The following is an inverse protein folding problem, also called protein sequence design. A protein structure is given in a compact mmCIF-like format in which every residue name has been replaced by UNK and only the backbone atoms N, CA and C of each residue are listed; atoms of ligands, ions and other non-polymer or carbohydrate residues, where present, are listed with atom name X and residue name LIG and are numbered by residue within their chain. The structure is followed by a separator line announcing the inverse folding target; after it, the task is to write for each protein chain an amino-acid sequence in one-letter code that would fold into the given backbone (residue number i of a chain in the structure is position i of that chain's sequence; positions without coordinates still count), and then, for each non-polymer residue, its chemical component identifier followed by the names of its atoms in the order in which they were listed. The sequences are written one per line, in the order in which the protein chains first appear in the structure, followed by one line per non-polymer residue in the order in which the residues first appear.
data_IF_869637759921
#
_entry.id   IF_869637759921
#
_cell.length_a   1.000
_cell.length_b   1.000
_cell.length_c   1.000
_cell.angle_alpha   90.00
_cell.angle_beta   90.00
_cell.angle_gamma   90.00
#
_symmetry.space_group_name_H-M   'P 1'
#
loop_
_entity.id
_entity.type
_entity.pdbx_description
1 polymer ?
#
# COMPACT_ATOMS: atom_id res chain seq x y z
N UNK A 1 -12.48 15.21 56.12
CA UNK A 1 -13.34 13.49 56.08
C UNK A 1 -13.89 13.53 54.95
N UNK A 2 -12.96 12.03 54.90
CA UNK A 2 -13.41 11.43 53.15
C UNK A 2 -13.37 11.83 52.20
N UNK A 3 -11.93 12.01 51.17
CA UNK A 3 -12.54 11.62 49.61
C UNK A 3 -12.75 10.28 49.80
N UNK A 4 -13.31 9.81 48.62
CA UNK A 4 -13.72 8.46 47.89
C UNK A 4 -13.80 9.21 46.23
N UNK A 5 -12.37 8.29 45.41
CA UNK A 5 -12.28 8.16 43.65
C UNK A 5 -13.05 6.96 43.72
N UNK A 6 -13.58 7.20 41.94
CA UNK A 6 -13.02 5.93 41.33
C UNK A 6 -14.61 6.30 40.17
N UNK A 7 -13.93 6.00 39.19
CA UNK A 7 -13.15 4.78 38.24
C UNK A 7 -13.86 4.01 37.53
N UNK A 8 -14.54 4.77 36.18
CA UNK A 8 -15.03 3.68 35.25
C UNK A 8 -14.36 3.32 34.19
N UNK A 9 -14.26 1.89 34.38
CA UNK A 9 -12.97 1.40 33.44
C UNK A 9 -14.42 0.88 32.20
N UNK A 10 -14.13 1.49 30.92
CA UNK A 10 -15.00 1.12 29.75
C UNK A 10 -14.37 0.02 29.13
N UNK A 11 -14.66 -1.14 28.96
CA UNK A 11 -14.46 -2.78 28.71
C UNK A 11 -14.25 -2.77 27.08
N UNK A 12 -13.21 -2.88 26.49
CA UNK A 12 -13.13 -3.60 25.15
C UNK A 12 -14.20 -4.72 24.84
N UNK A 13 -15.15 -4.67 24.06
CA UNK A 13 -15.93 -5.61 23.79
C UNK A 13 -15.41 -6.06 22.22
N UNK A 14 -14.52 -7.17 22.42
CA UNK A 14 -14.33 -8.14 21.37
C UNK A 14 -15.59 -8.76 21.01
N UNK A 15 -15.51 -8.51 19.53
CA UNK A 15 -16.95 -9.45 18.52
C UNK A 15 -16.48 -10.76 18.56
N UNK A 16 -17.76 -12.07 18.69
CA UNK A 16 -17.83 -13.32 19.05
C UNK A 16 -17.58 -14.00 18.19
N UNK A 17 -16.62 -14.81 17.90
CA UNK A 17 -16.66 -15.98 17.20
C UNK A 17 -17.79 -17.27 17.63
N UNK A 18 -18.40 -17.48 16.62
CA UNK A 18 -19.65 -18.22 16.53
C UNK A 18 -19.17 -19.47 16.06
N UNK A 19 -18.84 -20.56 16.45
CA UNK A 19 -18.47 -21.90 16.18
C UNK A 19 -19.99 -22.61 16.36
N UNK A 20 -20.12 -22.94 15.16
CA UNK A 20 -21.38 -23.79 15.34
C UNK A 20 -21.33 -25.15 14.98
N UNK A 21 -21.29 -26.33 15.72
CA UNK A 21 -21.16 -27.92 15.66
C UNK A 21 -23.20 -28.21 15.56
N UNK A 22 -23.12 -28.93 14.54
CA UNK A 22 -24.47 -30.50 14.93
C UNK A 22 -23.80 -31.41 14.18
N UNK A 23 -23.86 -32.31 15.06
CA UNK A 23 -24.11 -33.75 14.36
C UNK A 23 -26.06 -33.97 13.91
N UNK A 24 -25.60 -34.58 12.90
CA UNK A 24 -26.48 -36.15 12.95
C UNK A 24 -26.49 -36.87 11.98
N UNK A 25 -25.91 -38.23 12.21
CA UNK A 25 -26.01 -39.59 12.17
C UNK A 25 -26.70 -40.45 11.03
N UNK A 26 -25.42 -40.67 9.66
CA UNK A 26 -25.87 -42.04 9.74
C UNK A 26 -26.54 -42.58 8.42
N UNK A 27 -26.54 -43.97 7.59
CA UNK A 27 -26.80 -44.52 6.39
C UNK A 27 -26.76 -44.74 5.02
N UNK A 28 -26.24 -45.75 4.18
CA UNK A 28 -25.69 -47.11 3.97
C UNK A 28 -24.39 -47.23 3.18
N UNK A 29 -23.50 -48.19 3.74
CA UNK A 29 -22.52 -48.65 2.79
C UNK A 29 -22.57 -49.12 1.35
N UNK A 30 -21.39 -48.97 0.30
CA UNK A 30 -20.87 -50.47 0.06
C UNK A 30 -19.74 -50.23 -0.77
N UNK A 31 -18.40 -50.69 -0.95
CA UNK A 31 -18.02 -51.54 -1.54
C UNK A 31 -16.83 -50.63 -3.16
N UNK A 32 -15.95 -50.31 -3.62
CA UNK A 32 -14.44 -50.58 -2.98
C UNK A 32 -13.17 -50.16 -3.53
N UNK A 33 -12.01 -50.66 -2.86
CA UNK A 33 -10.55 -50.16 -3.77
C UNK A 33 -9.81 -48.85 -2.93
N UNK A 34 -9.43 -48.70 -1.78
CA UNK A 34 -8.59 -47.26 -1.08
C UNK A 34 -7.40 -47.61 -1.57
N UNK A 35 -6.16 -47.77 -2.65
CA UNK A 35 -5.09 -47.58 -2.12
C UNK A 35 -4.68 -45.96 -1.28
N UNK A 36 -4.09 -46.32 -0.38
CA UNK A 36 -4.23 -45.05 0.86
C UNK A 36 -3.38 -44.06 0.44
N UNK A 37 -3.98 -43.01 0.04
CA UNK A 37 -3.10 -41.33 0.14
C UNK A 37 -2.55 -41.27 1.10
N UNK A 38 -1.16 -41.70 1.43
CA UNK A 38 -0.42 -40.94 2.54
C UNK A 38 -0.18 -39.47 2.02
N UNK A 39 -0.53 -38.63 3.12
CA UNK A 39 -0.81 -37.19 3.39
C UNK A 39 1.03 -37.40 3.63
N UNK A 40 2.07 -37.46 2.64
CA UNK A 40 2.99 -36.78 3.18
C UNK A 40 3.46 -35.18 3.00
N UNK A 41 4.23 -35.00 4.09
CA UNK A 41 4.68 -33.97 4.26
C UNK A 41 6.04 -33.92 2.92
N UNK A 42 6.00 -32.46 1.87
CA UNK A 42 6.96 -32.74 0.66
C UNK A 42 8.43 -32.74 0.83
N UNK A 43 9.22 -33.82 0.58
CA UNK A 43 11.20 -33.74 0.57
C UNK A 43 11.25 -32.77 -0.18
N UNK A 44 11.70 -31.89 0.73
CA UNK A 44 12.16 -30.87 -0.18
C UNK A 44 13.55 -30.35 -0.84
N UNK A 45 14.06 -31.74 -1.47
CA UNK A 45 15.24 -31.12 -2.54
C UNK A 45 15.80 -32.30 -2.87
N UNK A 46 15.16 -32.50 -4.05
CA UNK A 46 15.38 -33.94 -5.20
C UNK A 46 16.09 -33.83 -6.57
N UNK A 47 17.20 -34.29 -6.17
CA UNK A 47 18.03 -34.06 -7.16
C UNK A 47 17.84 -33.99 -8.81
N UNK A 48 17.69 -33.01 -9.52
CA UNK A 48 17.61 -33.13 -10.93
C UNK A 48 17.85 -31.93 -11.79
N UNK A 49 17.06 -31.78 -12.75
CA UNK A 49 17.30 -30.78 -13.75
C UNK A 49 16.43 -30.24 -14.38
N UNK A 50 16.17 -28.96 -14.43
CA UNK A 50 15.08 -28.25 -15.27
C UNK A 50 15.08 -28.97 -16.80
N UNK A 51 13.65 -28.49 -17.51
CA UNK A 51 14.03 -28.76 -19.05
C UNK A 51 12.68 -28.38 -19.72
N UNK A 52 12.06 -27.71 -20.45
CA UNK A 52 11.54 -26.78 -21.00
C UNK A 52 11.71 -25.34 -21.86
N UNK A 53 10.72 -24.63 -22.19
CA UNK A 53 10.76 -23.28 -22.85
C UNK A 53 9.78 -22.83 -22.75
N UNK A 54 9.29 -21.88 -22.75
CA UNK A 54 8.13 -20.90 -22.13
C UNK A 54 7.67 -20.77 -21.09
N UNK A 55 6.60 -21.74 -21.24
CA UNK A 55 5.45 -22.09 -20.25
C UNK A 55 5.77 -23.72 -19.71
N UNK A 56 6.32 -24.87 -20.76
CA UNK A 56 6.17 -25.78 -20.52
C UNK A 56 7.42 -26.37 -20.09
N UNK A 57 7.67 -25.99 -18.71
CA UNK A 57 8.95 -26.22 -18.06
C UNK A 57 8.41 -27.88 -16.79
N UNK A 58 9.45 -28.93 -17.25
CA UNK A 58 9.17 -29.90 -16.25
C UNK A 58 11.02 -30.03 -15.05
N UNK A 59 10.41 -31.02 -14.50
CA UNK A 59 12.03 -31.03 -13.98
C UNK A 59 12.31 -32.83 -13.69
N UNK A 60 13.47 -32.86 -14.39
CA UNK A 60 13.45 -33.87 -14.71
C UNK A 60 14.72 -34.76 -13.51
N UNK A 61 14.47 -36.17 -12.90
CA UNK A 61 15.21 -36.31 -11.95
C UNK A 61 16.12 -37.08 -12.57
N UNK A 62 16.68 -37.34 -11.77
CA UNK A 62 18.61 -38.50 -11.86
C UNK A 62 18.15 -39.34 -12.34
N UNK A 63 17.04 -40.12 -12.13
CA UNK A 63 16.70 -41.33 -12.63
C UNK A 63 15.41 -41.77 -13.90
N UNK A 64 15.77 -40.53 -14.85
CA UNK A 64 15.06 -39.93 -15.74
C UNK A 64 13.68 -39.72 -15.92
N UNK A 65 13.20 -39.89 -14.85
CA UNK A 65 11.79 -39.05 -14.04
C UNK A 65 10.90 -37.78 -14.41
N UNK A 66 10.32 -37.39 -14.54
CA UNK A 66 9.52 -36.11 -14.41
C UNK A 66 8.99 -35.98 -12.87
N UNK A 67 8.96 -35.13 -12.20
CA UNK A 67 8.20 -35.21 -11.01
C UNK A 67 6.66 -34.12 -11.72
N UNK A 68 5.76 -35.13 -11.11
CA UNK A 68 4.25 -34.89 -11.35
C UNK A 68 3.39 -34.95 -9.93
N UNK A 69 2.48 -33.72 -9.76
CA UNK A 69 1.29 -34.04 -8.62
C UNK A 69 2.31 -33.36 -7.36
N UNK A 70 3.44 -32.74 -7.48
CA UNK A 70 4.36 -32.52 -6.27
C UNK A 70 5.14 -30.97 -6.65
N UNK A 71 5.90 -30.65 -5.31
CA UNK A 71 5.52 -29.49 -4.78
C UNK A 71 7.66 -30.22 -5.07
N UNK A 72 8.05 -28.94 -5.55
CA UNK A 72 9.77 -28.74 -5.74
C UNK A 72 10.23 -27.59 -4.98
N UNK A 73 11.30 -27.46 -3.78
CA UNK A 73 11.72 -26.13 -3.62
C UNK A 73 13.15 -26.04 -3.98
N UNK A 74 13.30 -25.09 -4.44
CA UNK A 74 14.49 -25.03 -5.41
C UNK A 74 14.86 -23.28 -5.30
N UNK A 75 15.69 -23.01 -5.29
CA UNK A 75 16.69 -21.45 -5.41
C UNK A 75 16.51 -20.73 -4.27
N UNK A 76 15.41 -21.50 -3.20
CA UNK A 76 14.57 -20.35 -2.37
C UNK A 76 13.20 -20.06 -2.58
N UNK A 77 12.55 -20.96 -3.46
CA UNK A 77 11.36 -20.51 -4.23
C UNK A 77 10.79 -22.03 -3.93
N UNK A 78 9.24 -22.33 -4.04
CA UNK A 78 8.21 -23.36 -3.98
C UNK A 78 7.84 -23.18 -5.73
N UNK A 79 7.88 -24.30 -6.13
CA UNK A 79 7.70 -24.34 -7.61
C UNK A 79 6.49 -26.19 -7.37
N UNK A 80 5.28 -26.02 -7.88
CA UNK A 80 4.13 -26.97 -8.29
C UNK A 80 4.36 -27.84 -9.45
N UNK A 81 4.45 -29.36 -10.12
CA UNK A 81 4.42 -29.50 -11.16
C UNK A 81 2.74 -30.27 -11.34
N UNK A 82 2.01 -30.37 -12.37
CA UNK A 82 0.64 -30.99 -12.88
C UNK A 82 1.03 -32.21 -13.05
N UNK A 83 0.16 -33.32 -13.09
CA UNK A 83 -0.39 -34.56 -13.38
C UNK A 83 0.59 -35.05 -14.61
N UNK A 84 0.79 -34.25 -15.55
CA UNK A 84 1.43 -33.99 -16.92
C UNK A 84 3.09 -33.89 -16.43
N UNK A 85 3.19 -33.57 -15.76
CA UNK A 85 4.62 -32.99 -14.86
C UNK A 85 5.03 -31.56 -15.52
N UNK A 86 4.01 -30.88 -16.23
CA UNK A 86 4.50 -29.31 -16.28
C UNK A 86 4.15 -28.58 -15.55
N UNK A 87 4.99 -27.89 -14.81
CA UNK A 87 5.18 -26.50 -13.86
C UNK A 87 3.87 -25.94 -13.89
N UNK A 88 3.59 -25.23 -13.14
CA UNK A 88 2.27 -24.23 -12.61
C UNK A 88 2.45 -22.86 -12.56
N UNK A 89 1.82 -22.17 -13.22
CA UNK A 89 2.08 -20.97 -13.07
C UNK A 89 0.62 -20.27 -12.90
N UNK A 90 0.39 -19.18 -12.37
CA UNK A 90 -1.13 -17.78 -11.97
C UNK A 90 -1.43 -18.75 -11.00
N UNK A 91 -2.86 -18.56 -10.92
CA UNK A 91 -3.73 -19.36 -9.79
C UNK A 91 -4.03 -20.63 -10.06
N UNK A 92 -3.37 -21.33 -8.35
CA UNK A 92 -3.95 -22.87 -8.51
C UNK A 92 -4.49 -22.98 -6.98
N UNK A 93 -5.37 -24.33 -7.04
CA UNK A 93 -5.66 -24.79 -6.10
C UNK A 93 -5.24 -26.22 -6.03
N UNK A 94 -4.25 -26.76 -4.47
CA UNK A 94 -3.69 -27.90 -4.46
C UNK A 94 -4.04 -28.06 -3.09
N UNK A 95 -4.94 -29.28 -3.18
CA UNK A 95 -5.29 -29.75 -1.98
C UNK A 95 -6.17 -28.84 -1.72
N UNK A 96 -6.59 -28.67 -0.34
CA UNK A 96 -7.66 -27.09 0.11
C UNK A 96 -6.92 -26.67 -0.07
N UNK A 97 -5.80 -26.08 -0.36
CA UNK A 97 -5.55 -24.20 -0.45
C UNK A 97 -5.27 -23.59 -1.78
N UNK A 98 -5.38 -22.92 -2.19
CA UNK A 98 -5.02 -21.82 -3.37
C UNK A 98 -4.21 -20.74 -3.24
N UNK A 99 -3.06 -20.95 -4.19
CA UNK A 99 -1.81 -20.16 -4.20
C UNK A 99 -1.54 -19.55 -5.57
N UNK A 100 -0.94 -19.00 -5.49
CA UNK A 100 -0.86 -17.98 -6.83
C UNK A 100 1.04 -18.27 -7.19
N UNK A 101 1.44 -18.73 -8.66
CA UNK A 101 2.56 -18.76 -8.99
C UNK A 101 3.00 -17.66 -9.85
N UNK A 102 3.64 -17.12 -9.79
CA UNK A 102 4.51 -15.97 -10.87
C UNK A 102 4.64 -16.48 -12.07
N UNK A 103 5.14 -16.21 -13.50
CA UNK A 103 5.35 -16.62 -14.50
C UNK A 103 6.52 -17.83 -14.76
N UNK A 104 7.76 -17.21 -13.81
CA UNK A 104 8.61 -18.41 -13.71
C UNK A 104 8.07 -19.28 -12.72
N UNK A 105 6.75 -19.52 -12.83
CA UNK A 105 6.23 -20.97 -11.25
C UNK A 105 6.68 -20.20 -10.22
N UNK A 106 7.42 -19.20 -9.62
CA UNK A 106 7.97 -19.43 -7.97
C UNK A 106 6.24 -18.79 -7.31
N UNK A 107 6.19 -19.88 -6.56
CA UNK A 107 5.36 -19.18 -5.64
C UNK A 107 5.28 -18.16 -4.63
N UNK A 108 4.14 -17.09 -4.65
CA UNK A 108 4.67 -15.90 -4.16
C UNK A 108 3.90 -16.31 -2.52
N UNK A 109 4.63 -15.16 -1.75
CA UNK A 109 4.66 -15.15 -0.63
C UNK A 109 4.58 -13.74 -0.48
N UNK A 110 3.61 -12.92 0.28
CA UNK A 110 3.31 -11.77 0.59
C UNK A 110 2.83 -11.09 -0.51
N UNK A 111 2.66 -9.70 -0.86
CA UNK A 111 2.25 -9.17 -2.01
C UNK A 111 2.68 -9.53 -3.60
N UNK A 112 1.58 -9.73 -4.78
CA UNK A 112 2.31 -10.36 -5.61
C UNK A 112 1.28 -9.25 -6.79
N UNK A 113 2.24 -9.01 -7.82
CA UNK A 113 1.27 -8.80 -9.10
C UNK A 113 1.15 -9.55 -10.37
N UNK A 114 -0.30 -9.19 -10.64
CA UNK A 114 -0.46 -10.09 -12.29
C UNK A 114 -1.23 -8.76 -13.16
N UNK A 115 0.03 -8.95 -13.83
CA UNK A 115 0.37 -8.31 -14.88
C UNK A 115 -0.98 -8.53 -16.08
N UNK A 116 -1.27 -9.83 -16.25
CA UNK A 116 -2.38 -9.96 -17.57
C UNK A 116 -3.42 -9.37 -17.27
N UNK A 117 -3.70 -9.62 -15.85
CA UNK A 117 -5.15 -9.22 -15.12
C UNK A 117 -4.98 -8.18 -14.60
N UNK A 118 -3.97 -6.99 -14.47
CA UNK A 118 -3.76 -5.62 -13.73
C UNK A 118 -4.17 -6.05 -11.97
N UNK A 119 -3.86 -6.96 -11.57
CA UNK A 119 -4.41 -6.74 -10.01
C UNK A 119 -3.57 -7.64 -9.18
N UNK A 120 -4.15 -7.15 -8.17
CA UNK A 120 -3.11 -7.72 -6.73
C UNK A 120 -3.87 -8.50 -6.07
N UNK A 121 -2.66 -9.88 -5.50
CA UNK A 121 -3.28 -10.91 -4.75
C UNK A 121 -2.02 -10.68 -3.16
N UNK A 122 -2.48 -11.69 -2.55
CA UNK A 122 -1.74 -11.22 -1.33
C UNK A 122 -1.47 -12.75 -0.98
N UNK A 123 -0.25 -13.30 -0.23
CA UNK A 123 -0.13 -14.59 0.36
C UNK A 123 0.55 -15.06 1.10
N UNK A 124 -0.58 -15.76 2.30
CA UNK A 124 0.63 -15.64 3.73
C UNK A 124 2.10 -16.49 3.71
N UNK A 125 2.43 -16.75 4.46
CA UNK A 125 3.81 -17.40 4.62
C UNK A 125 3.75 -18.73 4.07
N UNK A 126 2.41 -19.20 4.26
CA UNK A 126 2.44 -20.73 4.09
C UNK A 126 2.37 -20.79 2.00
N UNK A 127 2.36 -19.80 1.20
CA UNK A 127 1.71 -19.59 0.39
C UNK A 127 -0.19 -19.55 0.13
N UNK A 128 -0.48 -19.41 0.77
CA UNK A 128 -2.09 -19.40 0.90
C UNK A 128 -2.34 -17.80 0.54
N UNK A 129 -3.49 -18.07 -0.69
CA UNK A 129 -4.17 -16.87 -1.26
C UNK A 129 -5.13 -16.04 -0.01
N UNK A 130 -4.68 -15.11 0.37
CA UNK A 130 -5.71 -13.99 1.29
C UNK A 130 -7.34 -14.24 0.39
N UNK A 131 -8.04 -13.89 1.26
CA UNK A 131 -9.44 -13.79 1.11
C UNK A 131 -9.56 -12.64 1.78
N UNK A 132 -11.17 -12.08 1.62
CA UNK A 132 -11.48 -10.84 2.35
C UNK A 132 -10.75 -9.80 3.14
N UNK A 133 -10.27 -9.59 3.95
CA UNK A 133 -10.02 -8.51 4.86
C UNK A 133 -8.57 -9.19 5.42
N UNK A 134 -7.93 -8.19 4.84
CA UNK A 134 -6.52 -8.03 5.20
C UNK A 134 -6.01 -6.47 5.89
N UNK A 135 -5.52 -6.90 7.17
CA UNK A 135 -4.22 -5.71 7.47
C UNK A 135 -2.94 -5.73 7.67
N UNK A 136 -2.55 -5.04 6.89
CA UNK A 136 -1.07 -5.07 6.21
C UNK A 136 -0.58 -3.64 6.38
N UNK A 137 0.74 -3.15 6.93
CA UNK A 137 0.98 -1.88 6.76
C UNK A 137 0.46 -0.93 7.38
N UNK A 138 -0.15 -1.01 8.95
CA UNK A 138 -1.12 -0.24 9.31
C UNK A 138 -2.62 0.31 8.15
N UNK A 139 -2.81 -0.57 6.91
CA UNK A 139 -4.17 -0.05 6.79
C UNK A 139 -4.47 -1.42 6.07
N UNK A 140 -6.11 -1.36 5.80
CA UNK A 140 -6.94 -2.19 5.53
C UNK A 140 -7.26 -2.39 4.08
N UNK A 141 -7.02 -3.61 3.34
CA UNK A 141 -6.99 -4.33 2.00
C UNK A 141 -8.31 -5.16 2.02
N UNK A 142 -9.29 -5.29 0.88
CA UNK A 142 -9.95 -6.16 0.69
C UNK A 142 -10.12 -7.36 -0.37
N UNK A 143 -10.03 -8.15 -0.46
CA UNK A 143 -9.71 -9.34 -1.67
C UNK A 143 -11.24 -9.73 -1.85
N UNK A 144 -11.30 -9.87 -2.69
CA UNK A 144 -12.58 -10.67 -3.40
C UNK A 144 -12.84 -12.36 -3.63
N UNK A 145 -13.97 -12.99 -3.48
CA UNK A 145 -13.86 -14.36 -3.41
C UNK A 145 -12.86 -15.01 -4.76
N UNK A 146 -12.54 -14.31 -5.73
CA UNK A 146 -11.34 -15.01 -6.80
C UNK A 146 -10.01 -14.44 -6.48
N UNK A 147 -9.58 -13.71 -4.61
CA UNK A 147 -8.47 -13.57 -4.44
C UNK A 147 -7.87 -12.44 -5.00
N UNK A 148 -8.54 -11.33 -5.45
CA UNK A 148 -8.44 -10.23 -6.18
C UNK A 148 -8.62 -8.98 -5.33
N UNK A 149 -7.13 -8.52 -5.21
CA UNK A 149 -7.63 -6.86 -4.42
C UNK A 149 -8.89 -6.24 -4.84
N UNK A 150 -9.60 -5.53 -3.77
CA UNK A 150 -10.01 -4.24 -4.27
C UNK A 150 -9.80 -2.74 -4.42
N UNK A 151 -9.24 -2.77 -5.42
CA UNK A 151 -8.42 -0.72 -5.39
C UNK A 151 -9.06 0.13 -6.01
N UNK A 152 -10.02 0.20 -6.04
CA UNK A 152 -10.84 1.38 -6.28
C UNK A 152 -12.50 1.77 -5.70
N UNK A 153 -12.86 2.75 -5.12
CA UNK A 153 -14.69 2.94 -5.30
C UNK A 153 -15.08 2.04 -3.95
N UNK A 154 -16.70 2.29 -4.06
CA UNK A 154 -17.27 1.60 -3.30
C UNK A 154 -17.37 0.32 -3.05
N UNK A 155 -17.20 -0.32 -2.08
CA UNK A 155 -17.42 -1.98 -2.20
C UNK A 155 -18.47 -2.41 -1.18
N UNK A 156 -20.03 -2.93 -1.49
CA UNK A 156 -20.58 -3.49 -0.18
C UNK A 156 -19.87 -4.66 0.39
N UNK A 157 -19.32 -4.84 1.28
CA UNK A 157 -19.24 -5.79 2.35
C UNK A 157 -19.48 -6.37 3.90
N UNK A 158 -20.26 -7.35 3.86
CA UNK A 158 -21.09 -7.59 4.89
C UNK A 158 -22.05 -6.53 5.48
N UNK A 159 -22.84 -6.11 4.66
CA UNK A 159 -23.77 -5.23 4.99
C UNK A 159 -23.26 -3.73 4.89
N UNK A 160 -21.71 -3.54 5.10
CA UNK A 160 -21.45 -1.78 5.29
C UNK A 160 -21.06 -1.66 3.97
N UNK A 161 -20.86 -0.40 3.23
CA UNK A 161 -20.57 0.54 2.42
C UNK A 161 -19.08 0.92 2.95
N UNK A 162 -17.76 0.26 1.93
CA UNK A 162 -16.36 0.45 2.25
C UNK A 162 -16.18 1.52 0.78
N UNK A 163 -15.26 2.37 0.81
CA UNK A 163 -14.44 3.05 0.05
C UNK A 163 -12.70 2.47 0.44
N UNK A 164 -12.70 2.43 -1.00
CA UNK A 164 -10.60 1.80 -1.34
C UNK A 164 -10.44 3.12 -2.27
N UNK A 165 -9.06 3.18 -1.81
CA UNK A 165 -8.51 4.12 -3.04
C UNK A 165 -7.39 3.44 -3.83
N UNK A 166 -7.07 4.26 -4.60
CA UNK A 166 -6.66 3.50 -5.97
C UNK A 166 -5.15 2.55 -5.54
N UNK A 167 -4.35 3.33 -4.47
CA UNK A 167 -3.47 1.69 -3.96
C UNK A 167 -4.27 0.59 -3.10
N UNK A 168 -5.75 0.62 -3.16
CA UNK A 168 -5.91 -0.52 -2.66
C UNK A 168 -6.62 -0.91 -0.89
N UNK A 169 -6.08 0.59 -0.03
CA UNK A 169 -6.08 1.16 0.74
C UNK A 169 -7.55 1.04 1.42
N UNK A 170 -8.70 0.88 1.99
CA UNK A 170 -9.83 1.11 2.50
C UNK A 170 -9.72 2.28 3.17
N UNK A 171 -10.58 3.31 3.22
CA UNK A 171 -10.64 5.03 3.72
C UNK A 171 -10.86 5.03 5.28
N UNK A 172 -10.10 4.16 6.25
CA UNK A 172 -10.15 3.97 7.46
C UNK A 172 -9.52 5.41 8.27
N UNK A 173 -9.29 6.40 9.05
CA UNK A 173 -9.57 7.61 9.22
C UNK A 173 -9.48 8.07 8.12
N UNK A 174 -10.24 8.38 6.90
CA UNK A 174 -10.01 9.04 5.97
C UNK A 174 -11.16 9.60 5.56
N UNK A 175 -11.19 10.67 4.99
CA UNK A 175 -11.76 11.59 3.91
C UNK A 175 -12.10 11.05 2.81
N UNK A 176 -13.84 10.91 2.16
CA UNK A 176 -14.20 11.16 0.60
C UNK A 176 -14.97 12.14 0.69
N UNK A 177 -14.54 12.72 -0.85
CA UNK A 177 -15.17 13.78 -0.77
C UNK A 177 -15.23 14.81 0.94
N UNK A 178 -16.63 15.05 1.26
CA UNK A 178 -17.00 15.87 2.17
C UNK A 178 -16.97 14.83 3.45
N UNK A 179 -17.09 13.28 3.18
CA UNK A 179 -17.46 12.64 4.68
C UNK A 179 -15.98 11.93 4.84
N UNK A 180 -16.08 11.78 6.37
CA UNK A 180 -15.28 11.15 7.48
C UNK A 180 -15.52 9.66 7.29
N UNK A 181 -14.47 8.88 7.42
CA UNK A 181 -14.39 7.37 8.04
C UNK A 181 -13.59 7.42 9.33
N UNK A 182 -14.27 6.68 10.13
CA UNK A 182 -13.12 6.55 10.98
C UNK A 182 -12.51 5.05 11.14
N UNK A 183 -12.40 4.90 12.06
CA UNK A 183 -11.11 3.91 11.96
C UNK A 183 -11.66 2.40 11.85
N UNK A 184 -13.10 2.55 11.44
CA UNK A 184 -13.60 0.62 10.89
C UNK A 184 -13.60 1.10 9.07
N UNK A 185 -13.91 1.95 8.90
CA UNK A 185 -13.90 2.59 7.75
C UNK A 185 -15.16 2.68 7.35
N UNK A 186 -16.35 3.45 8.73
CA UNK A 186 -17.61 3.56 8.67
C UNK A 186 -17.41 4.99 8.95
N UNK A 187 -18.94 5.82 8.23
CA UNK A 187 -18.95 7.17 7.80
C UNK A 187 -19.02 7.80 9.55
N UNK A 188 -18.47 8.83 9.90
CA UNK A 188 -18.88 9.39 11.00
C UNK A 188 -19.28 10.72 10.69
N UNK A 189 -20.36 11.17 10.51
CA UNK A 189 -20.89 12.42 10.43
C UNK A 189 -20.78 13.41 11.47
N UNK A 190 -20.25 13.41 12.11
CA UNK A 190 -19.71 14.42 13.69
C UNK A 190 -18.48 14.95 12.94
N UNK A 191 -17.71 14.23 12.01
CA UNK A 191 -16.32 14.83 11.65
C UNK A 191 -16.38 14.81 9.88
N UNK A 192 -17.43 15.14 9.25
CA UNK A 192 -17.93 15.69 7.99
C UNK A 192 -16.78 16.60 8.11
N UNK A 193 -16.69 17.37 6.37
CA UNK A 193 -16.47 18.63 6.04
C UNK A 193 -17.63 19.62 6.33
N UNK A 194 -17.50 20.50 7.16
CA UNK A 194 -18.81 21.89 7.04
C UNK A 194 -18.54 22.36 5.84
N UNK A 195 -19.67 22.52 5.00
CA UNK A 195 -19.88 23.72 3.97
C UNK A 195 -19.99 24.74 3.95
N UNK A 196 -18.93 25.91 3.73
CA UNK A 196 -19.95 27.69 3.95
C UNK A 196 -19.53 28.28 2.64
N UNK A 197 -20.92 28.19 2.16
CA UNK A 197 -21.30 28.82 1.23
C UNK A 197 -22.80 29.27 0.70
N UNK A 198 -23.42 29.38 -0.34
CA UNK A 198 -24.43 28.92 -1.06
C UNK A 198 -24.39 27.90 -1.81
N UNK A 199 -23.57 27.56 -2.61
CA UNK A 199 -23.61 27.03 -3.94
C UNK A 199 -22.87 25.54 -3.53
N UNK A 200 -23.20 24.18 -4.07
CA UNK A 200 -22.73 23.07 -3.73
C UNK A 200 -21.82 22.81 -3.77
N UNK A 201 -20.54 22.27 -3.38
CA UNK A 201 -19.36 21.33 -4.13
C UNK A 201 -19.67 20.94 -5.45
N UNK A 202 -18.86 21.21 -6.82
CA UNK A 202 -18.61 20.48 -7.86
C UNK A 202 -18.16 18.90 -7.50
N UNK A 203 -18.41 17.97 -8.76
CA UNK A 203 -17.83 16.96 -9.00
C UNK A 203 -16.78 16.77 -8.99
N UNK A 204 -15.51 17.46 -9.33
CA UNK A 204 -14.29 18.02 -9.84
C UNK A 204 -14.24 18.22 -7.59
N UNK A 205 -13.98 19.29 -7.66
CA UNK A 205 -14.10 19.64 -6.45
C UNK A 205 -13.99 18.29 -5.37
N UNK A 206 -15.40 17.49 -5.17
CA UNK A 206 -15.60 16.24 -4.39
C UNK A 206 -14.31 15.47 -4.32
N UNK A 207 -13.98 15.28 -6.02
CA UNK A 207 -13.17 14.23 -6.14
C UNK A 207 -11.68 14.97 -6.04
N UNK A 208 -11.13 16.20 -6.35
CA UNK A 208 -10.41 16.97 -5.49
C UNK A 208 -9.81 16.64 -4.44
N UNK A 209 -10.87 17.13 -3.66
CA UNK A 209 -10.71 16.52 -1.83
C UNK A 209 -10.00 15.18 -1.91
N UNK A 210 -10.96 14.18 -1.93
CA UNK A 210 -10.67 12.90 -1.90
C UNK A 210 -9.03 12.63 -2.56
N UNK A 211 -8.36 13.07 -3.27
CA UNK A 211 -7.62 13.01 -3.93
C UNK A 211 -6.39 13.83 -2.84
N UNK A 212 -6.89 15.19 -2.39
CA UNK A 212 -5.42 15.87 -1.75
C UNK A 212 -5.74 15.30 -0.16
N UNK A 213 -6.77 14.42 -0.27
CA UNK A 213 -6.90 14.02 1.04
C UNK A 213 -5.96 12.48 1.31
N UNK A 214 -5.80 11.54 0.07
CA UNK A 214 -5.69 10.63 -0.18
C UNK A 214 -4.06 10.04 0.68
N UNK A 215 -3.23 11.17 0.20
CA UNK A 215 -1.74 11.03 0.70
C UNK A 215 -1.46 11.40 2.11
N UNK A 216 -2.37 11.82 2.66
CA UNK A 216 -2.16 12.65 3.97
C UNK A 216 -2.59 11.19 5.21
N UNK A 217 -1.56 10.77 6.34
CA UNK A 217 -1.50 10.29 7.10
C UNK A 217 -2.31 9.86 7.66
N UNK A 218 -2.93 8.86 7.97
CA UNK A 218 -4.43 8.47 8.63
C UNK A 218 -3.99 8.94 10.05
N UNK A 219 -2.88 8.88 11.00
CA UNK A 219 -2.77 8.87 12.21
C UNK A 219 -2.84 10.88 12.25
N UNK A 220 -2.03 11.17 11.34
CA UNK A 220 -2.78 12.77 11.33
C UNK A 220 -3.73 13.05 11.37
N UNK A 221 -4.60 12.39 10.50
CA UNK A 221 -6.30 12.93 10.49
C UNK A 221 -6.86 12.55 11.24
N UNK A 222 -6.55 11.27 12.24
CA UNK A 222 -7.06 11.16 13.16
C UNK A 222 -7.09 11.84 14.43
N UNK A 223 -5.94 12.75 14.87
CA UNK A 223 -4.92 13.49 15.59
C UNK A 223 -5.61 14.38 15.61
N UNK A 224 -6.27 15.00 14.35
CA UNK A 224 -6.72 15.88 13.59
C UNK A 224 -8.04 16.34 14.51
N UNK A 225 -8.65 15.67 14.28
CA UNK A 225 -10.35 14.82 14.55
C UNK A 225 -10.55 15.55 16.30
N UNK A 226 -9.52 14.41 16.96
CA UNK A 226 -9.65 14.19 18.02
C UNK A 226 -9.01 14.85 19.10
N UNK A 227 -8.56 15.96 18.29
CA UNK A 227 -7.92 17.07 18.60
C UNK A 227 -9.05 17.97 18.93
N UNK A 228 -9.97 17.97 18.11
CA UNK A 228 -11.28 19.34 17.72
C UNK A 228 -11.21 20.17 16.74
N UNK A 229 -10.03 19.47 16.30
CA UNK A 229 -9.76 20.28 14.54
C UNK A 229 -11.42 20.35 13.41
N UNK A 230 -11.67 21.16 12.50
CA UNK A 230 -13.01 21.34 12.36
C UNK A 230 -12.08 21.28 10.50
N UNK A 231 -12.67 21.00 9.85
CA UNK A 231 -12.47 21.13 8.42
C UNK A 231 -13.67 22.21 7.87
N UNK A 232 -13.21 23.07 6.68
CA UNK A 232 -14.50 24.47 6.59
C UNK A 232 -14.07 24.65 5.01
N UNK A 233 -14.69 23.94 4.16
CA UNK A 233 -14.95 24.28 2.30
C UNK A 233 -15.78 25.62 2.11
N UNK A 234 -15.15 26.40 1.91
CA UNK A 234 -15.72 27.71 1.56
C UNK A 234 -15.84 27.68 0.15
N UNK A 235 -16.97 27.62 -0.45
CA UNK A 235 -17.94 27.48 -1.63
C UNK A 235 -17.47 28.94 -2.20
N UNK A 236 -17.89 29.70 -1.64
CA UNK A 236 -17.92 31.13 -2.33
C UNK A 236 -16.59 31.97 -2.43
N UNK A 237 -16.05 31.70 -1.57
CA UNK A 237 -14.87 32.62 -1.25
C UNK A 237 -13.47 32.28 -2.86
N UNK A 238 -13.15 32.79 -3.25
CA UNK A 238 -11.51 32.84 -3.90
C UNK A 238 -10.66 32.20 -3.43
N UNK A 239 -10.28 33.26 -2.24
CA UNK A 239 -9.07 32.92 -1.54
C UNK A 239 -8.96 33.53 -0.45
N UNK A 240 -7.61 33.15 0.56
CA UNK A 240 -7.55 34.09 1.59
C UNK A 240 -6.71 34.69 1.49
N UNK A 241 -5.39 35.05 0.85
CA UNK A 241 -4.31 35.76 0.81
C UNK A 241 -4.04 36.12 -0.89
N UNK A 242 -3.54 36.97 -1.35
CA UNK A 242 -2.81 36.97 -2.38
C UNK A 242 -1.56 38.26 -2.13
N UNK A 243 -0.41 37.77 -2.09
CA UNK A 243 0.55 38.28 -2.07
C UNK A 243 1.22 38.58 -2.87
N UNK A 244 1.78 39.73 -3.32
CA UNK A 244 2.85 40.00 -4.44
C UNK A 244 4.00 39.83 -4.22
N UNK A 245 4.51 38.87 -5.33
CA UNK A 245 5.83 37.83 -5.25
C UNK A 245 6.61 38.46 -6.44
N UNK A 246 7.59 37.95 -6.60
CA UNK A 246 8.68 37.81 -7.43
C UNK A 246 7.94 37.96 -9.25
N UNK A 247 7.34 36.27 -8.69
CA UNK A 247 6.87 35.64 -10.05
C UNK A 247 5.34 36.53 -10.40
N UNK A 248 4.89 37.43 -9.74
CA UNK A 248 3.81 38.12 -9.39
C UNK A 248 2.51 37.76 -8.40
N UNK A 249 1.41 38.04 -8.86
CA UNK A 249 0.79 37.66 -6.96
C UNK A 249 0.31 36.02 -7.02
N UNK A 250 0.69 35.83 -6.23
CA UNK A 250 -0.02 34.27 -5.80
C UNK A 250 -0.96 34.20 -4.59
N UNK A 251 -1.46 33.29 -4.96
CA UNK A 251 -2.79 33.05 -4.58
C UNK A 251 -2.90 31.65 -3.54
N UNK A 252 -3.39 32.71 -2.34
CA UNK A 252 -3.40 31.44 -0.98
C UNK A 252 -5.04 30.51 -1.06
N UNK A 253 -5.20 29.73 -0.89
CA UNK A 253 -6.55 29.21 -1.25
C UNK A 253 -6.89 28.72 0.46
N UNK A 254 -6.23 28.42 1.46
CA UNK A 254 -6.62 27.96 2.87
C UNK A 254 -5.69 29.17 3.61
N UNK A 255 -6.10 28.49 5.01
CA UNK A 255 -6.33 29.72 6.01
C UNK A 255 -6.33 28.49 7.39
N UNK A 256 -4.87 28.21 8.28
CA UNK A 256 -5.37 27.32 9.53
C UNK A 256 -5.07 28.56 10.46
N UNK A 257 -6.07 28.11 11.54
CA UNK A 257 -6.39 28.63 12.86
C UNK A 257 -6.15 28.06 13.75
N UNK A 258 -4.92 27.82 14.43
CA UNK A 258 -4.80 27.04 16.01
C UNK A 258 -5.74 27.69 16.88
N UNK A 259 -6.52 28.48 17.25
CA UNK A 259 -6.96 29.34 18.38
C UNK A 259 -8.38 28.55 18.36
N UNK A 260 -8.47 28.91 17.36
CA UNK A 260 -10.18 28.08 16.92
C UNK A 260 -10.10 26.78 16.68
N UNK A 261 -8.78 26.45 15.95
CA UNK A 261 -8.72 24.99 15.22
C UNK A 261 -9.48 24.60 14.11
N UNK A 262 -9.41 25.70 13.14
CA UNK A 262 -9.89 25.36 12.42
C UNK A 262 -9.37 25.42 11.10
N UNK A 263 -9.42 24.46 9.96
CA UNK A 263 -8.37 24.50 8.25
C UNK A 263 -9.49 24.56 7.51
N UNK A 264 -9.74 25.95 7.30
CA UNK A 264 -10.41 26.34 5.99
C UNK A 264 -9.77 26.46 4.80
N UNK A 265 -10.38 26.28 3.50
CA UNK A 265 -9.76 26.12 1.92
C UNK A 265 -11.18 26.41 1.22
N UNK A 266 -10.55 27.26 0.20
CA UNK A 266 -11.42 27.37 -0.86
C UNK A 266 -11.57 26.18 -2.09
N UNK A 267 -10.05 25.69 -2.01
CA UNK A 267 -9.65 24.54 -3.42
C UNK A 267 -9.10 23.33 -2.93
N UNK A 268 -9.61 22.42 -2.97
CA UNK A 268 -8.63 21.20 -2.62
C UNK A 268 -6.97 21.27 -3.08
N UNK A 269 -6.57 21.43 -4.04
CA UNK A 269 -4.71 21.34 -3.97
C UNK A 269 -4.34 22.14 -3.12
N UNK A 270 -4.53 23.00 -1.56
CA UNK A 270 -4.48 23.28 -0.71
C UNK A 270 -4.19 22.89 0.30
N UNK A 271 -5.17 21.37 0.43
CA UNK A 271 -6.08 20.71 1.85
C UNK A 271 -4.17 20.30 2.15
N UNK A 272 -3.45 19.29 1.61
CA UNK A 272 -2.43 18.80 2.16
C UNK A 272 -1.22 19.54 2.69
N UNK A 273 -1.33 20.87 2.22
CA UNK A 273 -0.39 22.01 2.61
C UNK A 273 -0.77 22.74 3.81
N UNK A 274 -2.20 22.86 4.07
CA UNK A 274 -2.88 23.24 5.15
C UNK A 274 -2.99 22.35 6.29
N UNK A 275 -3.05 20.82 5.55
CA UNK A 275 -2.61 19.92 7.26
C UNK A 275 -1.19 19.95 7.52
N UNK A 276 -0.58 20.38 6.42
CA UNK A 276 1.05 20.16 7.35
C UNK A 276 1.35 21.25 7.60
N UNK A 277 0.60 22.71 7.57
CA UNK A 277 0.91 23.98 9.01
C UNK A 277 0.11 23.42 10.01
N UNK A 278 -0.94 22.62 9.86
CA UNK A 278 -1.36 22.14 11.44
C UNK A 278 -0.42 20.81 12.09
N UNK A 279 -0.09 20.23 10.78
CA UNK A 279 1.47 19.39 11.66
C UNK A 279 2.42 19.90 12.18
N UNK A 280 2.96 21.53 11.36
CA UNK A 280 4.04 22.34 11.82
C UNK A 280 3.38 22.84 13.60
N UNK A 281 2.43 22.83 13.55
CA UNK A 281 2.15 23.58 14.88
C UNK A 281 1.56 22.78 15.86
N UNK A 282 1.20 21.51 15.45
CA UNK A 282 1.43 20.74 16.39
C UNK A 282 2.76 19.86 17.16
N UNK A 283 3.56 20.06 16.19
CA UNK A 283 4.98 19.88 16.55
C UNK A 283 6.13 20.51 17.17
N UNK A 284 5.36 21.99 16.90
CA UNK A 284 6.34 22.80 16.96
C UNK A 284 7.28 23.48 16.47
N UNK A 285 7.17 22.81 14.94
CA UNK A 285 7.68 23.53 13.62
C UNK A 285 7.27 24.30 12.77
N UNK A 286 6.36 25.61 13.45
CA UNK A 286 5.38 26.48 12.87
C UNK A 286 6.52 27.96 13.78
N UNK A 287 7.61 27.27 14.47
CA UNK A 287 8.55 28.47 14.83
C UNK A 287 9.88 29.43 13.83
N UNK A 288 10.36 29.94 14.13
CA UNK A 288 11.36 30.95 13.17
C UNK A 288 12.97 30.12 13.40
N UNK A 289 13.13 29.67 14.07
CA UNK A 289 14.05 28.43 14.23
C UNK A 289 14.25 27.28 13.78
N UNK A 290 13.94 27.16 12.63
CA UNK A 290 13.60 25.40 12.31
C UNK A 290 15.09 24.90 11.57
N UNK A 291 15.67 23.27 11.83
CA UNK A 291 16.26 22.81 11.62
C UNK A 291 16.00 22.46 9.95
N UNK A 292 14.86 21.77 10.06
CA UNK A 292 14.38 21.37 8.67
C UNK A 292 14.41 22.24 7.06
N UNK A 293 14.76 24.21 7.49
CA UNK A 293 14.24 24.78 7.15
C UNK A 293 15.52 24.47 6.06
N UNK A 294 16.76 24.50 5.99
CA UNK A 294 17.91 24.53 5.28
C UNK A 294 18.26 23.47 4.59
N UNK A 295 17.71 22.03 5.18
CA UNK A 295 17.97 20.63 4.49
C UNK A 295 16.75 20.74 3.27
N UNK A 296 15.63 21.46 3.71
CA UNK A 296 14.85 21.38 2.58
C UNK A 296 14.91 22.21 1.53
N UNK A 297 15.76 23.61 1.65
CA UNK A 297 15.76 23.84 0.68
C UNK A 297 16.21 23.49 -0.33
N UNK A 298 18.02 23.22 0.86
CA UNK A 298 18.76 22.42 -0.18
C UNK A 298 18.36 21.18 -1.36
N UNK A 299 17.23 20.72 -0.96
CA UNK A 299 16.83 19.27 -1.79
C UNK A 299 15.70 20.37 -2.70
N UNK A 300 14.98 21.30 -2.40
CA UNK A 300 14.33 21.57 -3.08
C UNK A 300 14.98 22.38 -4.72
N UNK A 301 16.43 22.79 -4.35
CA UNK A 301 17.55 22.88 -5.84
C UNK A 301 18.32 22.11 -6.54
N UNK A 302 17.97 20.91 -5.34
CA UNK A 302 18.40 19.20 -6.25
C UNK A 302 17.23 18.45 -7.01
N UNK A 303 16.36 18.38 -6.82
CA UNK A 303 14.76 17.75 -6.73
C UNK A 303 14.59 18.88 -7.95
N UNK A 304 13.76 18.09 -8.96
CA UNK A 304 13.43 18.53 -10.03
C UNK A 304 12.23 18.53 -10.21
N UNK A 305 11.35 17.79 -9.24
CA UNK A 305 10.14 17.35 -8.96
C UNK A 305 9.35 17.57 -7.89
N UNK A 306 9.90 18.16 -6.92
CA UNK A 306 9.10 18.86 -5.54
C UNK A 306 9.06 20.70 -6.25
N UNK A 307 7.87 20.83 -5.64
CA UNK A 307 7.00 21.80 -6.13
C UNK A 307 7.07 23.14 -4.92
N UNK A 308 8.48 24.37 -5.28
CA UNK A 308 8.72 25.55 -4.43
C UNK A 308 7.50 26.37 -4.26
N UNK A 309 7.51 26.84 -2.84
CA UNK A 309 7.16 27.85 -2.85
C UNK A 309 7.94 29.66 -2.95
N UNK A 310 7.12 30.36 -3.88
CA UNK A 310 7.55 32.06 -3.75
C UNK A 310 8.58 32.34 -2.67
N UNK A 311 9.48 32.53 -2.74
CA UNK A 311 10.70 33.54 -1.82
C UNK A 311 9.71 34.53 -1.17
N UNK A 312 8.78 35.16 -1.12
CA UNK A 312 8.11 35.59 -0.26
C UNK A 312 7.78 35.12 1.01
N UNK A 313 7.73 33.32 0.68
CA UNK A 313 6.99 32.65 1.95
C UNK A 313 8.46 31.99 3.02
N UNK A 314 9.51 32.69 2.82
CA UNK A 314 10.94 31.62 3.21
C UNK A 314 11.10 32.10 4.46
N UNK A 315 10.53 33.05 5.30
CA UNK A 315 10.36 33.50 6.61
C UNK A 315 9.16 32.51 7.29
N UNK A 316 8.48 32.37 6.74
CA UNK A 316 6.59 31.74 7.25
C UNK A 316 7.03 30.32 7.20
N UNK A 317 8.13 30.01 8.22
CA UNK A 317 8.33 28.13 8.77
C UNK A 317 6.80 27.56 8.98
N UNK A 318 5.71 28.11 9.01
CA UNK A 318 4.69 27.05 9.22
C UNK A 318 4.20 26.69 7.61
N UNK A 319 4.12 28.01 6.64
CA UNK A 319 4.40 27.52 4.88
C UNK A 319 4.91 26.26 4.63
N UNK A 320 6.24 26.88 4.80
CA UNK A 320 7.41 25.89 4.53
C UNK A 320 7.28 24.60 4.66
N UNK A 321 6.93 23.82 6.21
CA UNK A 321 7.15 23.49 6.56
C UNK A 321 5.27 22.03 6.11
N UNK A 322 4.48 23.25 5.96
CA UNK A 322 3.11 22.59 5.19
C UNK A 322 3.53 22.09 3.11
N UNK A 323 4.45 22.88 2.72
CA UNK A 323 5.18 22.80 1.50
C UNK A 323 5.77 21.43 1.78
N UNK A 324 6.39 21.41 2.68
CA UNK A 324 7.41 20.02 2.63
C UNK A 324 6.54 19.17 2.95
N UNK A 325 5.58 19.12 4.26
CA UNK A 325 4.14 18.12 4.31
C UNK A 325 3.81 17.28 2.86
N UNK A 326 3.50 18.29 2.21
CA UNK A 326 2.58 18.67 0.87
C UNK A 326 3.21 17.68 -0.13
N UNK A 327 4.99 18.19 -0.03
CA UNK A 327 5.47 16.99 -0.68
C UNK A 327 5.98 15.73 -0.48
N UNK A 328 6.06 15.76 0.89
CA UNK A 328 6.39 14.26 0.95
C UNK A 328 5.34 13.43 1.48
N UNK A 329 3.81 13.95 1.29
CA UNK A 329 2.87 13.01 1.02
C UNK A 329 2.76 12.58 -0.88
N UNK A 330 3.68 13.01 -1.21
CA UNK A 330 3.80 11.98 -2.81
C UNK A 330 4.37 11.45 -2.53
N UNK A 331 3.95 9.75 -3.01
CA UNK A 331 5.12 8.58 -3.32
C UNK A 331 6.39 9.14 -3.67
N UNK A 332 6.25 9.56 -5.33
CA UNK A 332 7.49 9.93 -5.99
C UNK A 332 8.54 11.05 -5.26
N UNK A 333 7.69 11.64 -4.92
CA UNK A 333 8.59 13.00 -4.18
C UNK A 333 9.15 12.77 -2.96
N UNK A 334 8.67 11.46 -1.81
CA UNK A 334 9.15 10.94 -0.74
C UNK A 334 10.12 9.49 -0.79
N UNK A 335 9.83 9.18 -2.22
CA UNK A 335 11.32 8.27 -3.11
C UNK A 335 12.56 9.32 -3.55
N UNK A 336 12.71 10.22 -3.58
CA UNK A 336 13.64 11.22 -4.66
C UNK A 336 13.93 11.66 -3.30
N UNK A 337 12.91 12.50 -2.44
CA UNK A 337 13.40 12.81 -1.04
C UNK A 337 14.85 11.94 -0.58
N UNK A 338 14.37 10.65 -0.16
CA UNK A 338 14.88 9.51 0.31
C UNK A 338 16.59 9.54 -0.12
N UNK A 339 16.56 9.76 -1.50
CA UNK A 339 17.93 9.55 -2.61
C UNK A 339 18.34 10.96 -1.81
N UNK A 340 18.24 12.04 -2.21
CA UNK A 340 18.90 12.94 -2.39
C UNK A 340 19.32 13.99 -1.37
N UNK A 341 17.97 13.76 0.42
CA UNK A 341 18.49 14.03 1.10
C UNK A 341 17.59 13.35 2.29
N UNK A 342 19.07 11.88 3.01
CA UNK A 342 18.40 11.37 3.73
C UNK A 342 17.96 11.71 4.82
N UNK A 343 18.66 13.06 5.60
CA UNK A 343 18.68 13.80 7.05
C UNK A 343 17.42 14.19 6.68
N UNK A 344 16.64 14.71 6.01
CA UNK A 344 15.34 15.50 5.64
C UNK A 344 14.37 14.45 5.57
N UNK A 345 14.68 13.62 4.35
CA UNK A 345 13.22 12.01 5.28
C UNK A 345 13.39 11.58 6.41
N UNK A 346 14.28 11.48 7.43
CA UNK A 346 14.49 10.50 8.36
C UNK A 346 13.80 11.46 9.50
N UNK A 347 14.01 12.47 8.80
CA UNK A 347 13.56 14.00 10.05
C UNK A 347 11.71 13.84 9.49
N UNK A 348 11.19 13.66 8.57
CA UNK A 348 10.16 14.19 8.35
C UNK A 348 9.52 12.11 8.59
N UNK A 349 10.41 11.38 8.52
CA UNK A 349 9.52 10.12 9.26
C UNK A 349 10.00 10.32 11.62
N UNK A 350 10.39 10.53 11.49
CA UNK A 350 10.73 10.90 13.46
C UNK A 350 9.29 12.00 13.50
N UNK A 351 9.41 13.00 12.97
CA UNK A 351 8.48 13.72 13.11
C UNK A 351 6.85 13.20 12.99
N UNK A 352 6.30 13.06 11.85
CA UNK A 352 5.15 12.23 11.76
C UNK A 352 5.46 10.80 12.20
N UNK A 353 6.21 9.73 12.72
CA UNK A 353 6.17 8.86 13.40
C UNK A 353 5.22 7.81 12.43
N UNK A 354 5.22 7.73 11.16
CA UNK A 354 4.51 7.05 10.64
C UNK A 354 5.47 6.19 9.83
N UNK A 355 5.10 4.30 9.95
CA UNK A 355 5.72 3.38 8.62
C UNK A 355 4.94 2.90 7.57
N UNK A 356 5.30 3.06 6.66
CA UNK A 356 5.04 2.23 5.56
C UNK A 356 5.02 0.76 5.23
N UNK A 357 5.96 0.38 6.03
CA UNK A 357 6.63 -1.07 6.51
C UNK A 357 5.31 -2.25 6.53
N UNK A 358 4.95 -2.77 5.04
CA UNK A 358 4.24 -4.08 5.36
C UNK A 358 3.02 -3.44 4.05
N UNK A 359 2.94 -2.46 3.87
CA UNK A 359 1.92 -2.04 2.99
C UNK A 359 2.24 -2.40 1.75
N UNK A 360 1.43 -2.61 1.11
CA UNK A 360 1.53 -2.71 -1.08
C UNK A 360 2.22 -1.88 -1.42
N UNK A 361 3.29 -2.57 -1.93
CA UNK A 361 4.42 -1.74 -2.95
C UNK A 361 3.54 -1.16 -4.19
N UNK A 362 4.21 -0.12 -4.24
CA UNK A 362 3.93 0.83 -6.15
C UNK A 362 4.21 -0.05 -6.78
N UNK A 363 3.81 -0.06 -8.08
CA UNK A 363 3.51 -0.57 -9.10
C UNK A 363 5.02 -0.73 -9.61
N UNK A 364 5.84 0.24 -9.79
CA UNK A 364 7.14 0.76 -10.12
C UNK A 364 8.38 -0.11 -9.14
N UNK A 365 7.95 -0.05 -7.99
CA UNK A 365 8.84 -0.56 -6.74
C UNK A 365 8.64 -2.39 -6.56
N UNK A 366 8.02 -3.25 -7.78
CA UNK A 366 7.48 -4.23 -7.68
C UNK A 366 8.49 -4.93 -8.64
N UNK A 367 9.48 -5.02 -8.46
CA UNK A 367 10.64 -6.29 -9.14
C UNK A 367 9.62 -7.13 -8.88
N UNK A 368 9.77 -7.89 -10.58
CA UNK A 368 9.16 -9.31 -10.60
C UNK A 368 9.92 -9.93 -9.42
N UNK A 369 9.12 -11.25 -9.00
CA UNK A 369 10.16 -12.62 -8.30
C UNK A 369 10.95 -13.20 -9.57
N UNK A 370 11.77 -12.50 -10.36
CA UNK A 370 11.89 -12.62 -12.01
C UNK A 370 13.71 -12.79 -12.18
N UNK A 371 14.18 -11.75 -11.20
CA UNK A 371 16.07 -11.82 -10.75
C UNK A 371 16.76 -11.82 -9.65
N UNK A 372 16.73 -13.35 -8.96
CA UNK A 372 17.82 -13.50 -8.66
C UNK A 372 17.59 -13.92 -6.69
N UNK A 373 17.37 -14.76 -6.27
CA UNK A 373 17.85 -15.29 -5.08
C UNK A 373 19.19 -15.52 -5.42
N UNK A 374 20.35 -15.04 -4.88
CA UNK A 374 21.88 -14.92 -4.88
C UNK A 374 21.90 -16.52 -4.64
N UNK A 375 22.92 -16.76 -6.08
CA UNK A 375 24.00 -18.03 -5.68
C UNK A 375 23.87 -19.18 -4.90
N UNK A 376 23.34 -20.63 -6.01
CA UNK A 376 24.56 -21.66 -6.31
C UNK A 376 24.97 -21.94 -7.56
N UNK A 377 25.81 -21.95 -8.18
CA UNK A 377 25.90 -21.97 -9.25
C UNK A 377 25.57 -23.66 -10.00
N UNK A 378 24.97 -23.84 -11.67
CA UNK A 378 25.00 -24.17 -12.10
C UNK A 378 23.76 -25.14 -12.54
N UNK A 379 22.46 -25.03 -13.06
CA UNK A 379 21.47 -25.02 -13.43
C UNK A 379 20.37 -23.99 -14.22
N UNK A 380 20.59 -24.15 -15.24
CA UNK A 380 19.52 -23.24 -16.39
C UNK A 380 18.03 -24.23 -15.69
N UNK A 381 17.64 -23.24 -14.93
CA UNK A 381 16.28 -23.00 -14.90
C UNK A 381 15.21 -21.84 -15.23
N UNK A 382 14.34 -21.89 -15.29
CA UNK A 382 13.24 -21.02 -15.61
C UNK A 382 13.46 -18.76 -15.58
N UNK A 383 14.69 -19.23 -14.79
CA UNK A 383 14.44 -17.65 -14.51
C UNK A 383 16.03 -17.02 -15.03
N UNK A 384 16.66 -17.64 -15.61
CA UNK A 384 18.15 -17.10 -16.46
C UNK A 384 18.48 -17.05 -17.70
N UNK A 385 17.53 -16.60 -18.65
CA UNK A 385 17.73 -16.75 -19.84
C UNK A 385 17.27 -15.31 -20.55
N UNK A 386 17.79 -14.29 -19.85
CA UNK A 386 18.30 -12.29 -20.42
C UNK A 386 19.53 -12.69 -21.19
N UNK A 387 18.87 -13.30 -22.84
CA UNK A 387 19.81 -13.49 -23.74
C UNK A 387 19.43 -12.03 -24.68
N UNK A 388 20.02 -11.14 -24.13
CA UNK A 388 20.76 -9.61 -24.52
C UNK A 388 21.93 -9.52 -24.50
N UNK A 389 23.00 -10.48 -25.16
CA UNK A 389 24.25 -10.30 -25.43
C UNK A 389 24.80 -10.12 -26.52
N UNK A 390 24.89 -9.19 -27.69
CA UNK A 390 26.18 -8.87 -28.58
C UNK A 390 27.47 -8.89 -27.84
N UNK A 391 28.41 -9.79 -28.67
CA UNK A 391 29.25 -9.03 -29.21
C UNK A 391 30.57 -9.88 -29.48
N UNK A 392 31.02 -9.56 -30.84
CA UNK A 392 32.20 -9.61 -31.55
C UNK A 392 33.34 -10.71 -31.41
N UNK A 393 33.46 -10.96 -32.90
CA UNK A 393 34.79 -12.11 -33.37
C UNK A 393 36.23 -11.97 -32.30
N UNK A 394 37.19 -12.74 -32.77
CA UNK A 394 38.27 -12.20 -33.90
C UNK A 394 38.44 -13.47 -34.91
N UNK A 395 39.18 -12.84 -35.50
CA UNK A 395 40.38 -13.49 -36.36
C UNK A 395 40.30 -14.92 -36.86
N UNK A 396 40.61 -15.69 -38.13
CA UNK A 396 42.28 -15.61 -38.27
C UNK A 396 42.00 -16.89 -38.89
N UNK A 397 42.15 -17.08 -40.48
CA UNK A 397 43.32 -17.39 -41.26
C UNK A 397 43.49 -19.04 -41.49
N UNK A 398 43.95 -19.40 -42.75
CA UNK A 398 43.99 -20.35 -43.60
C UNK A 398 43.35 -21.96 -43.61
N UNK A 399 43.02 -22.37 -45.12
CA UNK A 399 43.78 -22.54 -46.17
C UNK A 399 43.32 -22.22 -47.81
#
# INVERSE_FOLDING_TARGET
MMILSSGTVFGRETLPVQETASADAEQQAEIDGQAAETSGEPDPSVDGEWEGDGEDWQYRLTDGTCLKKSWLYYGGCWYYFSSSGYMQTGVKRIGSKTYYFGGNGAMAVGWAYDEDDECWYHAAEDGELTKGWLHAGGAWYWFDSKYKMYNRGYRMVDAHKYYFYENGQMAANQYVEMNYYDENGLRDKQYDITIQGKRRPTAEEKKGITEAMEGIPREWIRKFNESGWELMFFTDKKYYSAPRTEQGIYYVYHKTDTHYKKLKFTKPESLALAFGEYVASATGNDKEENAFMADYQQYLMDSGIAQPLPSYFDNDSSMLFGNLFENYCKPEVRADMKKLSPSLYRYMEETLGISTEGQKPDEDDFIEMDDDPGIISGGNGPASDESLGGQIGPAGGAA
#
